data_IF_570999647034
#
_entry.id   IF_570999647034
#
_cell.length_a   1.000
_cell.length_b   1.000
_cell.length_c   1.000
_cell.angle_alpha   90.00
_cell.angle_beta   90.00
_cell.angle_gamma   90.00
#
_symmetry.space_group_name_H-M   'P 1'
#
loop_
_entity.id
_entity.type
_entity.pdbx_description
1 polymer ?
#
# COMPACT_ATOMS: atom_id res chain seq x y z
N UNK A 1 -48.47 -30.59 -11.26
CA UNK A 1 -47.55 -30.03 -11.54
C UNK A 1 -47.72 -28.68 -9.68
N UNK A 2 -47.39 -29.32 -9.12
CA UNK A 2 -46.30 -28.81 -8.09
C UNK A 2 -46.75 -27.96 -7.47
N UNK A 3 -47.32 -28.20 -5.84
CA UNK A 3 -46.39 -28.25 -4.77
C UNK A 3 -46.07 -26.81 -4.06
N UNK A 4 -45.93 -26.41 -2.84
CA UNK A 4 -47.18 -26.07 -1.99
C UNK A 4 -46.51 -25.30 -0.54
N UNK A 5 -46.82 -24.62 0.22
CA UNK A 5 -46.67 -24.10 1.46
C UNK A 5 -45.35 -23.28 1.83
N UNK A 6 -45.14 -22.16 2.75
CA UNK A 6 -45.27 -21.65 3.79
C UNK A 6 -44.52 -22.07 4.61
N UNK A 7 -43.89 -20.79 5.34
CA UNK A 7 -43.65 -20.93 7.03
C UNK A 7 -41.90 -21.61 7.50
N UNK A 8 -41.93 -20.77 8.13
CA UNK A 8 -40.90 -21.12 8.99
C UNK A 8 -39.22 -20.84 9.40
N UNK A 9 -39.09 -19.65 9.92
CA UNK A 9 -37.85 -19.73 11.16
C UNK A 9 -36.47 -20.33 10.40
N UNK A 10 -35.42 -19.87 10.43
CA UNK A 10 -34.20 -19.84 11.51
C UNK A 10 -33.14 -21.53 11.18
N UNK A 11 -31.84 -21.17 10.85
CA UNK A 11 -31.13 -21.95 10.90
C UNK A 11 -29.28 -21.87 10.21
N UNK A 12 -28.77 -21.62 11.61
CA UNK A 12 -27.49 -21.19 11.60
C UNK A 12 -26.14 -22.13 10.55
N UNK A 13 -25.33 -22.26 10.46
CA UNK A 13 -24.02 -23.07 10.57
C UNK A 13 -23.56 -23.84 9.52
N UNK A 14 -22.25 -23.35 9.00
CA UNK A 14 -20.94 -24.49 9.13
C UNK A 14 -20.69 -24.78 7.61
N UNK A 15 -19.53 -23.95 6.84
CA UNK A 15 -19.14 -24.58 6.34
C UNK A 15 -17.29 -23.04 5.99
N UNK A 16 -16.26 -23.06 6.22
CA UNK A 16 -15.35 -23.22 7.21
C UNK A 16 -14.29 -23.12 7.13
N UNK A 17 -13.95 -22.73 8.61
CA UNK A 17 -12.25 -22.05 8.89
C UNK A 17 -11.24 -23.08 8.77
N UNK A 18 -10.50 -22.41 7.71
CA UNK A 18 -9.45 -22.83 7.39
C UNK A 18 -8.62 -21.85 8.13
N UNK A 19 -7.97 -22.44 9.32
CA UNK A 19 -6.97 -21.56 10.55
C UNK A 19 -5.94 -21.69 10.11
N UNK A 20 -5.18 -20.24 9.01
CA UNK A 20 -4.02 -20.11 8.63
C UNK A 20 -3.16 -19.77 9.77
N UNK A 21 -2.64 -20.66 10.66
CA UNK A 21 -1.51 -20.09 11.64
C UNK A 21 -0.63 -19.37 10.73
N UNK A 22 -0.36 -17.61 11.58
CA UNK A 22 1.02 -16.98 11.68
C UNK A 22 0.87 -16.39 10.04
N UNK A 23 -0.14 -15.65 10.40
CA UNK A 23 0.45 -13.46 9.69
C UNK A 23 -1.32 -12.97 10.14
N UNK A 24 -0.94 -11.94 10.63
CA UNK A 24 -2.10 -10.84 10.86
C UNK A 24 -2.03 -10.56 9.56
N UNK A 25 -3.20 -10.64 9.08
CA UNK A 25 -3.67 -10.02 7.52
C UNK A 25 -5.43 -9.19 8.03
N UNK A 26 -5.07 -8.37 7.97
CA UNK A 26 -7.12 -7.37 8.28
C UNK A 26 -7.47 -6.84 7.34
N UNK A 27 -8.69 -7.15 7.41
CA UNK A 27 -9.66 -6.41 5.92
C UNK A 27 -10.10 -5.62 6.40
N UNK A 28 -10.39 -4.14 4.92
CA UNK A 28 -10.98 -3.06 5.73
C UNK A 28 -12.16 -2.76 3.82
N UNK A 29 -12.99 -1.91 4.24
CA UNK A 29 -13.97 -1.14 3.33
C UNK A 29 -14.44 0.03 3.72
N UNK A 30 -14.21 0.83 2.97
CA UNK A 30 -14.14 2.56 2.83
C UNK A 30 -14.92 3.45 2.44
N UNK A 31 -15.15 4.12 4.01
CA UNK A 31 -15.61 5.80 3.50
C UNK A 31 -15.39 6.87 4.26
N UNK A 32 -15.03 8.12 3.69
CA UNK A 32 -15.01 9.25 4.69
C UNK A 32 -14.03 10.36 4.95
N UNK A 33 -13.63 11.04 4.39
CA UNK A 33 -12.92 12.53 5.03
C UNK A 33 -12.48 12.80 6.35
N UNK A 34 -11.50 13.70 6.60
CA UNK A 34 -11.12 14.62 7.47
C UNK A 34 -9.45 14.98 7.82
N UNK A 35 -8.84 15.70 7.38
CA UNK A 35 -7.36 16.15 7.58
C UNK A 35 -6.96 17.36 8.62
N UNK A 36 -5.93 17.31 9.08
CA UNK A 36 -4.97 18.22 9.59
C UNK A 36 -3.81 17.55 10.21
N UNK A 37 -2.31 18.31 9.53
CA UNK A 37 -0.65 17.54 9.43
C UNK A 37 -0.41 17.60 10.90
N UNK A 38 0.41 17.30 11.09
CA UNK A 38 1.46 17.62 12.58
C UNK A 38 2.85 16.47 12.03
N UNK A 39 4.00 17.26 11.60
CA UNK A 39 4.92 16.13 11.32
C UNK A 39 5.59 15.89 12.94
N UNK A 40 5.78 14.69 13.33
CA UNK A 40 6.80 14.53 14.12
C UNK A 40 7.35 13.12 13.75
N UNK A 41 8.98 13.41 13.69
CA UNK A 41 10.51 12.64 13.22
C UNK A 41 10.38 11.17 13.95
N UNK A 42 10.28 9.45 13.46
CA UNK A 42 10.40 8.79 14.03
C UNK A 42 10.53 7.78 12.89
N UNK A 43 11.53 7.16 12.39
CA UNK A 43 12.06 6.32 11.69
C UNK A 43 11.54 6.32 10.15
N UNK A 44 12.39 5.91 9.04
CA UNK A 44 12.72 5.84 8.05
C UNK A 44 10.68 5.07 7.27
N UNK A 45 10.18 5.73 6.75
CA UNK A 45 8.76 4.82 6.39
C UNK A 45 8.62 5.57 4.80
N UNK A 46 8.39 4.06 4.52
CA UNK A 46 8.26 4.44 2.95
C UNK A 46 7.17 4.64 2.72
N UNK A 47 6.97 5.99 2.98
CA UNK A 47 5.60 6.47 2.83
C UNK A 47 6.36 7.68 1.68
N UNK A 48 5.92 7.42 0.60
CA UNK A 48 6.02 8.02 -0.42
C UNK A 48 5.18 9.18 0.13
N UNK A 49 5.89 10.55 0.39
CA UNK A 49 4.92 11.33 1.03
C UNK A 49 3.82 12.04 0.46
N UNK A 50 2.51 11.64 0.80
CA UNK A 50 1.90 12.34 0.28
C UNK A 50 1.23 11.18 -0.94
N UNK A 51 1.80 10.00 -1.47
CA UNK A 51 1.39 9.38 -2.29
C UNK A 51 0.17 8.26 -1.46
N UNK A 52 0.94 7.67 -0.53
CA UNK A 52 -0.16 6.54 -0.16
C UNK A 52 0.64 6.97 2.34
N UNK A 53 -0.83 7.37 2.61
CA UNK A 53 -0.14 7.47 4.03
C UNK A 53 -1.45 6.67 4.50
N UNK A 54 -0.46 5.17 5.55
CA UNK A 54 -1.65 4.75 6.68
C UNK A 54 -1.41 4.97 7.69
N UNK A 55 -2.58 4.57 8.31
CA UNK A 55 -2.69 4.97 9.76
C UNK A 55 -2.71 4.06 10.43
N UNK A 56 -2.38 3.28 11.39
CA UNK A 56 -3.00 2.62 12.54
C UNK A 56 -4.65 3.55 13.02
N UNK A 57 -5.62 2.85 13.57
CA UNK A 57 -7.09 3.36 13.83
C UNK A 57 -7.57 1.98 14.56
N UNK A 58 -8.61 2.20 15.80
CA UNK A 58 -8.79 1.05 16.39
C UNK A 58 -9.56 0.14 15.76
N UNK A 59 -10.15 0.48 14.63
CA UNK A 59 -10.67 -0.23 13.64
C UNK A 59 -9.85 -0.95 13.09
N UNK A 60 -8.58 -0.80 12.36
CA UNK A 60 -7.81 -1.31 12.25
C UNK A 60 -6.75 -0.32 11.20
N UNK A 61 -6.30 -0.97 9.77
CA UNK A 61 -5.02 0.09 9.05
C UNK A 61 -6.09 1.29 8.17
N UNK A 62 -6.00 2.25 8.31
CA UNK A 62 -6.80 3.10 7.56
C UNK A 62 -6.10 3.94 6.72
N UNK A 63 -5.94 3.87 5.34
CA UNK A 63 -5.59 4.71 3.95
C UNK A 63 -5.94 5.34 3.96
N UNK A 64 -5.01 6.60 3.21
CA UNK A 64 -5.34 8.00 2.77
C UNK A 64 -4.59 8.22 2.05
N UNK A 65 -4.98 9.24 0.97
CA UNK A 65 -3.75 10.03 -0.49
C UNK A 65 -4.40 9.23 -1.70
N UNK A 66 -3.39 10.30 -3.26
CA UNK A 66 -4.40 9.36 -4.54
C UNK A 66 -4.29 8.45 -4.53
N UNK A 67 -3.41 7.76 -3.62
CA UNK A 67 -3.32 5.92 -4.41
C UNK A 67 -4.56 5.41 -4.16
N UNK A 68 -5.33 5.73 -3.28
CA UNK A 68 -6.55 4.57 -2.27
C UNK A 68 -7.59 5.10 -2.97
N UNK A 69 -8.30 5.71 -3.79
CA UNK A 69 -9.33 5.58 -4.89
C UNK A 69 -8.50 4.89 -5.97
N UNK A 70 -7.62 5.05 -6.49
CA UNK A 70 -7.32 4.05 -7.42
C UNK A 70 -7.32 3.24 -7.80
N UNK A 71 -6.68 2.30 -6.28
CA UNK A 71 -6.65 1.15 -5.89
C UNK A 71 -8.11 0.38 -6.05
N UNK A 72 -9.23 1.46 -5.20
CA UNK A 72 -10.23 1.33 -5.19
C UNK A 72 -11.19 0.98 -6.63
N UNK A 73 -11.02 1.90 -7.18
CA UNK A 73 -11.22 1.88 -9.06
C UNK A 73 -10.67 0.34 -9.22
N UNK A 74 -9.49 -0.45 -9.42
CA UNK A 74 -8.70 -1.07 -9.35
C UNK A 74 -9.88 -2.62 -8.99
N UNK A 75 -10.05 -2.60 -7.46
CA UNK A 75 -11.02 -3.17 -6.70
C UNK A 75 -12.20 -3.91 -7.29
N UNK A 76 -13.16 -2.15 -7.59
CA UNK A 76 -14.06 -2.39 -8.12
C UNK A 76 -14.56 -2.64 -9.32
N UNK A 77 -13.37 -2.53 -10.16
CA UNK A 77 -13.71 -2.95 -11.54
C UNK A 77 -13.19 -4.65 -11.57
N UNK A 78 -12.62 -5.28 -11.49
CA UNK A 78 -12.27 -6.77 -10.61
C UNK A 78 -13.59 -7.42 -9.81
N UNK A 79 -14.53 -6.55 -9.00
CA UNK A 79 -15.33 -6.88 -8.01
C UNK A 79 -14.40 -7.56 -7.01
N UNK A 80 -13.78 -6.99 -6.19
CA UNK A 80 -12.99 -7.57 -5.22
C UNK A 80 -12.88 -6.89 -4.25
N UNK A 81 -12.58 -7.18 -3.02
CA UNK A 81 -11.99 -6.30 -1.65
C UNK A 81 -11.00 -6.03 -1.83
N UNK A 82 -10.01 -4.73 -0.95
CA UNK A 82 -8.76 -4.24 -0.36
C UNK A 82 -8.60 -4.52 0.64
N UNK A 83 -7.74 -4.85 0.70
CA UNK A 83 -6.53 -5.10 2.13
C UNK A 83 -5.53 -4.50 2.50
N UNK A 84 -4.91 -3.86 3.49
CA UNK A 84 -3.44 -2.65 3.35
C UNK A 84 -2.94 -3.63 4.22
N UNK A 85 -1.91 -4.29 4.33
CA UNK A 85 -0.82 -4.83 4.74
C UNK A 85 0.38 -3.78 4.66
N UNK A 86 1.33 -3.89 5.68
CA UNK A 86 2.02 -3.44 5.83
C UNK A 86 3.72 -4.53 5.89
N UNK A 87 4.69 -4.34 5.42
CA UNK A 87 6.08 -5.20 5.66
C UNK A 87 6.34 -4.69 7.00
N UNK A 88 6.89 -5.95 8.12
CA UNK A 88 7.11 -5.32 9.28
C UNK A 88 8.63 -4.03 9.39
N UNK A 89 9.43 -4.53 8.27
CA UNK A 89 10.82 -3.89 8.05
C UNK A 89 11.00 -2.99 7.32
N UNK A 90 9.63 -2.26 7.04
CA UNK A 90 9.24 -1.28 6.41
C UNK A 90 9.97 -1.12 5.14
N UNK A 91 10.75 -1.74 4.24
CA UNK A 91 11.13 -1.69 3.00
C UNK A 91 10.17 -1.60 1.84
N UNK A 92 11.06 -1.18 0.57
CA UNK A 92 10.16 -1.56 -0.63
C UNK A 92 10.55 -2.89 -0.89
N UNK A 93 12.38 -3.19 -0.74
CA UNK A 93 12.70 -4.59 -1.24
C UNK A 93 13.78 -4.50 -1.94
N UNK A 94 14.97 -5.16 -1.27
CA UNK A 94 16.54 -5.42 -1.88
C UNK A 94 16.23 -7.26 -2.42
N UNK A 95 17.26 -7.46 -2.94
CA UNK A 95 17.69 -8.41 -3.44
C UNK A 95 18.17 -9.02 -2.36
N UNK A 96 18.33 -10.07 -1.52
CA UNK A 96 19.16 -10.96 -0.70
C UNK A 96 20.43 -11.71 -1.32
N UNK A 97 21.26 -11.84 -0.71
CA UNK A 97 22.20 -13.03 -1.35
C UNK A 97 21.91 -13.97 -1.65
N UNK A 98 20.78 -14.56 -0.95
CA UNK A 98 20.30 -16.24 -0.79
C UNK A 98 19.52 -15.68 -1.87
N UNK A 99 18.98 -14.61 -3.07
CA UNK A 99 18.06 -14.81 -4.55
C UNK A 99 16.64 -14.31 -3.45
N UNK A 100 16.50 -14.39 -2.40
CA UNK A 100 15.37 -13.85 -1.81
C UNK A 100 15.14 -12.42 -1.56
N UNK A 101 13.57 -11.34 -1.32
CA UNK A 101 13.46 -10.24 -1.38
C UNK A 101 13.66 -10.04 0.08
N UNK A 102 13.61 -8.90 0.97
CA UNK A 102 12.68 -8.37 2.22
C UNK A 102 11.62 -7.09 1.58
N UNK A 103 11.08 -6.46 2.51
CA UNK A 103 9.90 -5.25 2.45
C UNK A 103 8.63 -5.63 1.34
N UNK A 104 8.20 -5.21 0.47
CA UNK A 104 6.74 -5.12 0.22
C UNK A 104 7.42 -6.67 -0.97
N UNK A 105 8.35 -6.78 -2.12
CA UNK A 105 8.66 -7.53 -2.70
C UNK A 105 8.62 -9.11 -2.09
N UNK A 106 9.42 -9.46 -0.69
CA UNK A 106 9.26 -10.58 0.23
C UNK A 106 7.60 -11.37 0.03
N UNK A 107 7.04 -9.92 0.52
CA UNK A 107 5.77 -10.32 0.77
C UNK A 107 4.75 -10.76 -1.07
N UNK A 108 4.78 -10.08 -1.41
CA UNK A 108 4.76 -10.83 -2.87
C UNK A 108 4.87 -11.89 -3.32
N UNK A 109 6.50 -12.19 -2.99
CA UNK A 109 7.38 -13.48 -3.07
C UNK A 109 7.01 -14.69 -2.57
N UNK A 110 6.07 -14.11 -1.44
CA UNK A 110 5.66 -15.86 -0.55
C UNK A 110 4.02 -15.90 -0.92
N UNK A 111 3.61 -15.01 -1.82
CA UNK A 111 1.89 -14.87 -1.39
C UNK A 111 1.48 -14.72 -0.57
N UNK A 112 1.82 -13.58 -0.02
CA UNK A 112 1.24 -13.14 1.20
C UNK A 112 0.22 -12.44 0.80
N UNK A 113 0.34 -11.33 -0.15
CA UNK A 113 -0.24 -10.27 -0.94
C UNK A 113 -0.11 -10.43 -2.60
N UNK A 114 -0.98 -10.29 -2.90
CA UNK A 114 -1.15 -9.91 -4.62
C UNK A 114 -0.59 -9.25 -5.49
N UNK A 115 -0.70 -7.82 -4.73
CA UNK A 115 -0.04 -6.64 -5.07
C UNK A 115 0.47 -6.20 -4.29
N UNK A 116 1.01 -5.09 -4.64
CA UNK A 116 2.10 -3.80 -4.48
C UNK A 116 0.61 -2.48 -4.28
N UNK A 117 0.43 -1.93 -3.34
CA UNK A 117 -0.77 -0.75 -3.01
C UNK A 117 0.06 0.50 -3.07
N UNK A 118 1.12 0.55 -4.05
CA UNK A 118 2.09 1.54 -4.06
C UNK A 118 2.80 1.44 -5.25
N UNK A 119 2.93 2.71 -5.74
CA UNK A 119 3.82 2.69 -7.13
C UNK A 119 5.45 2.38 -6.74
N UNK A 120 6.20 1.22 -7.50
CA UNK A 120 7.53 0.61 -7.21
C UNK A 120 8.19 1.28 -8.33
N UNK A 121 9.18 1.53 -8.17
CA UNK A 121 10.51 1.75 -9.30
C UNK A 121 10.70 -0.01 -9.64
N UNK A 122 10.67 0.11 -10.56
CA UNK A 122 11.22 -1.25 -11.73
C UNK A 122 12.54 -0.98 -12.17
N UNK A 123 13.09 -1.71 -11.50
CA UNK A 123 14.51 -2.04 -11.53
C UNK A 123 14.95 -3.01 -12.79
N UNK A 124 15.67 -3.42 -13.76
CA UNK A 124 16.23 -4.75 -14.10
C UNK A 124 15.97 -5.68 -13.70
N UNK A 125 16.76 -5.73 -12.16
CA UNK A 125 16.28 -6.91 -10.99
C UNK A 125 15.22 -7.04 -10.74
N UNK A 126 14.38 -6.25 -10.87
CA UNK A 126 13.05 -6.69 -10.24
C UNK A 126 12.44 -7.43 -11.50
N UNK A 127 12.63 -6.33 -12.49
CA UNK A 127 11.38 -7.00 -14.02
C UNK A 127 11.54 -8.93 -13.50
N UNK A 128 13.02 -9.05 -13.81
CA UNK A 128 13.51 -10.55 -14.03
C UNK A 128 12.66 -11.39 -12.94
N UNK A 129 12.13 -11.18 -12.18
CA UNK A 129 11.29 -12.15 -10.94
C UNK A 129 9.98 -11.47 -10.64
N UNK A 130 9.51 -10.25 -10.83
CA UNK A 130 7.88 -9.64 -10.80
C UNK A 130 7.19 -8.80 -11.86
N UNK A 131 6.22 -9.71 -12.37
CA UNK A 131 5.81 -8.68 -13.38
C UNK A 131 5.27 -7.04 -12.87
N UNK A 132 5.36 -6.35 -13.61
CA UNK A 132 4.68 -5.28 -13.43
C UNK A 132 3.36 -4.33 -14.41
N UNK A 133 2.79 -3.66 -13.65
CA UNK A 133 1.64 -3.48 -14.38
C UNK A 133 1.83 -2.53 -14.99
N UNK A 134 0.91 -1.76 -15.66
CA UNK A 134 0.69 -0.73 -16.43
C UNK A 134 2.19 0.53 -15.68
N UNK A 135 2.66 0.92 -15.98
CA UNK A 135 3.24 2.77 -15.54
C UNK A 135 2.11 4.01 -15.57
N UNK A 136 1.85 3.59 -14.14
CA UNK A 136 1.09 4.84 -13.21
C UNK A 136 1.76 6.16 -12.88
N UNK A 137 2.84 5.72 -12.73
CA UNK A 137 4.02 6.95 -12.31
C UNK A 137 4.92 7.36 -12.97
N UNK A 138 5.18 8.40 -13.81
CA UNK A 138 6.64 8.73 -14.19
C UNK A 138 7.09 9.86 -12.65
N UNK A 139 8.19 9.66 -11.86
CA UNK A 139 9.16 10.26 -11.34
C UNK A 139 10.44 10.61 -11.95
N UNK A 140 10.75 11.99 -11.82
CA UNK A 140 11.65 13.01 -12.30
C UNK A 140 12.71 12.57 -11.14
N UNK A 141 14.14 12.11 -11.43
CA UNK A 141 15.47 12.44 -10.21
C UNK A 141 15.58 13.69 -10.23
N UNK A 142 15.60 14.53 -9.27
CA UNK A 142 16.55 15.74 -9.52
C UNK A 142 17.44 15.98 -8.20
N UNK A 143 18.49 16.64 -8.12
CA UNK A 143 19.08 17.35 -7.32
C UNK A 143 18.86 18.44 -6.67
N UNK A 144 18.05 18.59 -5.64
CA UNK A 144 17.22 19.61 -4.68
C UNK A 144 18.62 20.75 -4.41
N UNK A 145 18.83 21.77 -4.21
CA UNK A 145 19.48 22.65 -3.67
C UNK A 145 18.45 24.04 -3.18
N UNK A 146 18.83 25.03 -1.67
CA UNK A 146 18.06 26.04 -1.86
C UNK A 146 18.38 26.64 -2.72
N UNK A 147 17.52 27.97 -3.38
CA UNK A 147 17.52 28.42 -3.96
C UNK A 147 18.59 29.83 -3.32
N UNK A 148 19.12 30.13 -3.74
CA UNK A 148 20.28 31.34 -3.27
C UNK A 148 19.35 32.45 -3.38
N UNK A 149 19.49 33.29 -1.96
CA UNK A 149 18.91 34.54 -2.35
C UNK A 149 19.88 35.22 -2.55
N UNK A 150 19.94 36.00 -3.24
CA UNK A 150 21.04 37.20 -4.07
C UNK A 150 20.82 38.14 -2.83
N UNK A 151 21.96 38.65 -1.92
CA UNK A 151 22.25 39.41 -1.32
C UNK A 151 23.29 40.54 -2.05
N UNK A 152 22.63 41.53 -1.97
CA UNK A 152 23.50 42.48 -2.57
C UNK A 152 24.92 42.73 -1.86
N UNK A 153 26.13 42.34 -2.04
CA UNK A 153 27.38 42.64 -1.79
C UNK A 153 27.66 43.82 -2.32
N UNK A 154 27.64 45.43 -1.65
CA UNK A 154 27.78 46.28 -2.18
C UNK A 154 29.47 46.26 -2.16
N UNK A 155 30.05 45.44 -1.37
CA UNK A 155 31.80 45.34 -1.75
C UNK A 155 32.42 44.10 -2.53
N UNK A 156 31.56 43.55 -3.26
CA UNK A 156 31.93 43.01 -4.56
C UNK A 156 32.70 41.51 -4.29
N UNK A 157 32.94 41.07 -2.86
CA UNK A 157 34.40 39.63 -2.79
C UNK A 157 33.66 38.94 -1.73
N UNK A 158 33.48 37.70 -2.28
CA UNK A 158 33.66 36.54 -1.53
C UNK A 158 33.36 35.39 -2.89
#
# INVERSE_FOLDING_TARGET
MSSSLLDVQAQTEAAGSRRISGSHVEEVEVSGLSSRFLMSHGRYHPQFPGILNVRKSPDGLRASGPIVPLMEMVASSFKTCLVYVFPEDRLFGVQLPNGTWNGIFSLVQDQKVDMSGVPLIMSPERIKVFDAGEWIQSAFRSIVHLRPTPEADILGFR
#
